data_IF_051777923155
#
_entry.id   IF_051777923155
#
_cell.length_a   1.000
_cell.length_b   1.000
_cell.length_c   1.000
_cell.angle_alpha   90.00
_cell.angle_beta   90.00
_cell.angle_gamma   90.00
#
_symmetry.space_group_name_H-M   'P 1'
#
loop_
_entity.id
_entity.type
_entity.pdbx_description
1 polymer ?
#
# COMPACT_ATOMS: atom_id res chain seq x y z
N UNK A 1 5.21 -4.30 7.54
CA UNK A 1 6.84 -4.93 7.10
C UNK A 1 6.93 -6.16 7.57
N UNK A 2 6.40 -6.65 9.17
CA UNK A 2 7.11 -7.81 9.75
C UNK A 2 6.92 -8.80 8.88
N UNK A 3 5.39 -8.58 7.74
CA UNK A 3 5.33 -10.04 6.77
C UNK A 3 6.45 -9.86 5.60
N UNK A 4 6.53 -8.63 5.11
CA UNK A 4 7.51 -8.61 4.20
C UNK A 4 8.99 -9.20 4.15
N UNK A 5 9.12 -9.20 5.45
CA UNK A 5 10.45 -9.49 6.09
C UNK A 5 10.81 -10.95 6.14
N UNK A 6 9.60 -11.86 6.35
CA UNK A 6 9.56 -13.28 6.82
C UNK A 6 9.35 -13.96 5.34
N UNK A 7 8.50 -13.56 4.39
CA UNK A 7 8.25 -14.33 3.05
C UNK A 7 8.92 -13.59 2.11
N UNK A 8 9.83 -13.24 1.95
CA UNK A 8 10.95 -12.10 0.99
C UNK A 8 10.61 -13.07 -0.37
N UNK A 9 10.95 -14.02 -0.39
CA UNK A 9 10.83 -14.89 -1.79
C UNK A 9 9.27 -14.84 -2.51
N UNK A 10 8.46 -15.29 -1.83
CA UNK A 10 7.73 -15.05 -1.75
C UNK A 10 6.59 -13.80 -2.17
N UNK A 11 7.01 -12.96 -2.00
CA UNK A 11 6.48 -11.23 -2.26
C UNK A 11 7.20 -10.51 -3.39
N UNK A 12 8.66 -10.99 -4.05
CA UNK A 12 8.80 -10.78 -5.52
C UNK A 12 8.36 -11.75 -6.28
N UNK A 13 8.57 -12.95 -5.92
CA UNK A 13 8.11 -14.03 -7.07
C UNK A 13 6.54 -13.82 -7.67
N UNK A 14 5.81 -13.79 -6.80
CA UNK A 14 4.47 -13.42 -6.90
C UNK A 14 3.99 -12.33 -7.60
N UNK A 15 4.53 -11.29 -7.30
CA UNK A 15 4.39 -10.10 -7.74
C UNK A 15 5.07 -9.84 -9.35
N UNK A 16 6.07 -10.60 -9.66
CA UNK A 16 6.58 -10.96 -10.79
C UNK A 16 5.82 -11.59 -11.57
N UNK A 17 5.43 -12.36 -11.24
CA UNK A 17 4.54 -13.23 -12.22
C UNK A 17 3.43 -13.22 -12.31
N UNK A 18 2.73 -12.30 -11.66
CA UNK A 18 1.15 -11.75 -11.77
C UNK A 18 1.40 -10.79 -12.70
N UNK A 19 1.97 -9.57 -12.63
CA UNK A 19 2.35 -8.52 -13.33
C UNK A 19 2.92 -8.80 -14.65
N UNK A 20 3.97 -9.70 -14.68
CA UNK A 20 4.74 -10.40 -15.98
C UNK A 20 3.22 -10.53 -16.74
N UNK A 21 2.57 -11.86 -16.43
CA UNK A 21 1.54 -12.62 -17.00
C UNK A 21 0.39 -11.29 -17.48
N UNK A 22 -0.21 -10.71 -16.81
CA UNK A 22 -0.98 -9.22 -17.39
C UNK A 22 -0.11 -8.61 -18.07
N UNK A 23 0.76 -8.31 -17.67
CA UNK A 23 1.26 -6.95 -18.82
C UNK A 23 1.52 -7.56 -20.26
N UNK A 24 2.39 -8.88 -20.27
CA UNK A 24 2.18 -9.16 -21.35
C UNK A 24 1.03 -10.09 -22.30
N UNK A 25 -0.25 -10.35 -21.79
CA UNK A 25 -1.43 -10.66 -22.24
C UNK A 25 -2.01 -9.63 -22.48
N UNK A 26 -1.87 -8.61 -21.95
CA UNK A 26 -2.16 -7.06 -22.34
C UNK A 26 -2.14 -7.05 -23.95
N UNK A 27 -0.94 -6.91 -24.29
CA UNK A 27 0.27 -6.99 -25.70
C UNK A 27 -0.42 -8.35 -26.52
N UNK A 28 -0.59 -8.94 -26.14
CA UNK A 28 -0.98 -10.46 -26.85
C UNK A 28 -2.28 -9.97 -27.41
N UNK A 29 -3.29 -9.57 -26.46
CA UNK A 29 -5.09 -9.34 -26.93
C UNK A 29 -4.75 -8.02 -27.26
N UNK A 30 -3.93 -7.21 -28.02
CA UNK A 30 -4.56 -5.85 -28.21
C UNK A 30 -5.05 -5.01 -27.36
N UNK A 31 -4.88 -4.90 -25.81
CA UNK A 31 -5.51 -4.09 -24.90
C UNK A 31 -4.91 -2.80 -24.90
N UNK A 32 -5.89 -2.10 -25.38
CA UNK A 32 -5.45 -0.32 -26.00
C UNK A 32 -4.90 0.24 -24.56
N UNK A 33 -4.86 0.13 -23.36
CA UNK A 33 -4.53 0.79 -22.68
C UNK A 33 -4.30 0.30 -21.52
N UNK A 34 -3.53 0.09 -20.65
CA UNK A 34 -3.27 -0.30 -19.36
C UNK A 34 -2.63 0.24 -18.48
N UNK A 35 -3.55 0.16 -16.95
CA UNK A 35 -2.91 1.11 -15.97
C UNK A 35 -2.00 0.00 -14.79
N UNK A 36 -0.86 0.19 -14.71
CA UNK A 36 -0.22 -0.19 -13.41
C UNK A 36 -0.43 -0.06 -12.63
N UNK A 37 -0.40 -0.49 -11.33
CA UNK A 37 -0.45 0.45 -10.11
C UNK A 37 1.08 -0.10 -9.12
N UNK A 38 1.86 0.62 -9.08
CA UNK A 38 2.90 0.69 -8.62
C UNK A 38 2.67 0.68 -6.92
N UNK A 39 4.12 1.29 -6.56
CA UNK A 39 3.59 2.00 -4.95
C UNK A 39 5.01 3.02 -4.82
N UNK A 40 4.75 3.94 -3.80
CA UNK A 40 5.97 4.39 -3.93
C UNK A 40 7.57 4.01 -2.60
N UNK A 41 6.76 2.30 -2.32
CA UNK A 41 8.00 1.70 -2.08
C UNK A 41 9.26 1.84 -3.21
N UNK A 42 9.37 2.45 -4.08
CA UNK A 42 9.93 1.50 -5.48
C UNK A 42 11.34 3.26 -5.25
N UNK A 43 10.92 4.06 -4.40
CA UNK A 43 12.20 5.19 -4.37
C UNK A 43 12.93 4.51 -3.03
N UNK A 44 14.31 5.67 -3.11
CA UNK A 44 15.00 5.23 -2.28
C UNK A 44 15.23 5.50 -1.00
N UNK A 45 15.63 4.91 0.19
CA UNK A 45 15.00 4.99 1.14
C UNK A 45 15.55 6.54 1.83
N UNK A 46 16.41 7.08 1.34
CA UNK A 46 17.00 8.31 1.55
C UNK A 46 16.46 9.30 0.37
N UNK A 47 15.47 8.88 -0.62
CA UNK A 47 14.72 9.86 -1.94
C UNK A 47 14.40 11.52 -0.98
N UNK A 48 14.43 12.47 -1.39
CA UNK A 48 14.26 13.93 -0.88
C UNK A 48 12.61 13.92 -0.80
N UNK A 49 11.99 14.79 -0.08
CA UNK A 49 10.63 14.45 0.11
C UNK A 49 10.12 15.98 -0.31
N UNK A 50 8.84 16.32 -0.91
CA UNK A 50 8.62 15.17 -1.57
C UNK A 50 9.44 14.33 -2.78
N UNK A 51 9.14 13.09 -2.79
CA UNK A 51 9.82 12.21 -3.52
C UNK A 51 9.61 12.56 -5.74
N UNK A 52 10.16 13.26 -6.25
CA UNK A 52 10.20 12.87 -7.38
C UNK A 52 10.03 11.68 -8.25
N UNK A 53 9.68 12.11 -9.62
CA UNK A 53 9.78 10.42 -10.14
C UNK A 53 10.99 9.90 -10.94
N UNK A 54 12.01 11.54 -10.97
CA UNK A 54 13.69 10.88 -11.36
C UNK A 54 14.38 10.39 -10.14
N UNK A 55 14.21 10.18 -9.26
CA UNK A 55 14.89 9.59 -7.59
C UNK A 55 14.71 8.35 -8.09
N UNK A 56 14.01 7.62 -8.92
CA UNK A 56 13.94 6.50 -9.31
C UNK A 56 15.45 5.30 -9.31
N UNK A 57 15.55 4.60 -8.63
CA UNK A 57 17.10 3.73 -8.95
C UNK A 57 18.05 4.59 -8.56
N UNK A 58 18.08 5.84 -8.07
CA UNK A 58 19.22 6.56 -7.47
C UNK A 58 20.08 6.13 -6.58
N UNK A 59 19.43 5.42 -5.41
CA UNK A 59 20.44 5.08 -4.57
C UNK A 59 19.50 3.98 -3.79
N UNK A 60 20.46 2.65 -2.55
CA UNK A 60 19.64 1.58 -1.98
C UNK A 60 17.86 1.83 -1.87
N UNK A 61 16.99 1.08 -1.91
CA UNK A 61 15.83 0.62 -1.33
C UNK A 61 15.81 0.34 0.19
N UNK A 62 14.69 0.86 0.63
CA UNK A 62 14.49 -0.05 2.38
C UNK A 62 14.67 -1.57 2.49
N UNK A 63 15.35 -1.75 2.89
CA UNK A 63 15.84 -3.41 3.14
C UNK A 63 14.54 -4.29 3.58
N UNK A 64 13.89 -3.96 4.61
CA UNK A 64 12.78 -4.61 4.40
C UNK A 64 12.11 -4.92 4.04
N UNK A 65 11.47 -4.02 2.71
CA UNK A 65 10.62 -4.09 1.70
C UNK A 65 11.39 -4.18 0.38
N UNK A 66 12.38 -4.63 -0.04
CA UNK A 66 13.23 -4.50 -0.96
C UNK A 66 12.84 -5.66 -2.21
N UNK A 67 11.96 -6.78 -2.02
CA UNK A 67 11.83 -7.53 -2.89
C UNK A 67 10.40 -7.14 -3.17
N UNK A 68 9.92 -6.63 -2.71
CA UNK A 68 8.47 -5.73 -3.24
C UNK A 68 8.37 -5.00 -4.01
N UNK A 69 9.88 -3.81 -3.37
CA UNK A 69 10.08 -2.58 -4.62
C UNK A 69 10.76 -3.39 -5.43
N UNK A 70 11.89 -4.28 -5.94
CA UNK A 70 12.36 -4.52 -6.95
C UNK A 70 10.76 -5.08 -8.22
N UNK A 71 10.20 -5.49 -7.55
CA UNK A 71 9.10 -6.51 -8.25
C UNK A 71 8.39 -5.38 -9.27
N UNK A 72 8.27 -4.33 -8.19
CA UNK A 72 7.11 -3.16 -8.57
C UNK A 72 8.19 -2.33 -9.56
N UNK A 73 9.39 -1.69 -9.40
CA UNK A 73 10.39 -0.91 -10.20
C UNK A 73 10.36 -2.25 -12.06
N UNK A 74 10.08 -3.75 -11.84
CA UNK A 74 10.25 -4.27 -12.55
C UNK A 74 9.27 -4.17 -13.39
N UNK A 75 7.93 -3.63 -12.58
CA UNK A 75 6.57 -4.01 -13.60
C UNK A 75 6.53 -2.75 -14.28
N UNK A 76 6.82 -1.48 -13.88
CA UNK A 76 7.32 0.11 -14.13
C UNK A 76 7.76 -0.21 -15.80
N UNK A 77 9.30 -0.69 -15.81
CA UNK A 77 10.24 -0.70 -16.76
C UNK A 77 9.58 -1.59 -17.43
N UNK A 78 8.77 -2.85 -17.17
CA UNK A 78 8.07 -3.49 -18.29
C UNK A 78 6.83 -2.34 -18.75
N UNK A 79 6.10 -1.57 -18.65
CA UNK A 79 5.44 -1.24 -19.13
C UNK A 79 6.23 0.19 -19.98
N UNK A 80 7.16 0.80 -19.55
CA UNK A 80 7.87 1.49 -20.54
C UNK A 80 8.52 0.67 -21.57
N UNK A 81 8.98 -0.63 -21.37
CA UNK A 81 9.56 -1.64 -22.48
C UNK A 81 8.52 -1.48 -23.61
N UNK A 82 7.70 -1.97 -23.02
CA UNK A 82 6.55 -2.62 -24.19
C UNK A 82 5.86 -1.07 -24.88
N UNK A 83 5.66 -0.10 -24.32
CA UNK A 83 5.63 1.12 -25.08
C UNK A 83 6.30 1.59 -26.34
N UNK A 84 7.74 1.34 -25.67
CA UNK A 84 9.04 1.78 -26.42
C UNK A 84 9.24 1.05 -27.78
N UNK A 85 8.82 -0.33 -27.25
CA UNK A 85 9.22 -1.18 -28.81
C UNK A 85 8.21 -1.66 -29.40
N UNK A 86 6.77 -1.55 -28.75
CA UNK A 86 5.23 -2.33 -29.19
C UNK A 86 4.78 -1.10 -29.77
N UNK A 87 5.03 0.14 -28.89
CA UNK A 87 3.56 1.24 -29.08
C UNK A 87 2.67 0.94 -28.45
N UNK A 88 2.67 0.12 -27.38
CA UNK A 88 1.79 -0.02 -26.79
C UNK A 88 1.25 1.16 -25.33
N UNK A 89 0.17 1.48 -24.95
CA UNK A 89 -0.18 2.69 -23.82
C UNK A 89 -0.44 1.93 -22.91
N UNK A 90 0.79 1.47 -22.17
CA UNK A 90 0.58 1.58 -20.47
C UNK A 90 1.59 2.47 -19.67
N UNK A 91 0.56 2.33 -18.77
CA UNK A 91 0.81 4.32 -17.82
C UNK A 91 1.20 3.00 -16.54
N UNK A 92 2.17 3.75 -15.75
CA UNK A 92 2.50 3.82 -14.35
C UNK A 92 1.79 4.31 -12.90
N UNK A 93 1.40 4.36 -12.31
CA UNK A 93 1.07 4.85 -11.24
C UNK A 93 1.41 4.63 -9.68
N UNK A 94 1.91 5.39 -9.02
CA UNK A 94 2.38 5.21 -7.91
C UNK A 94 1.58 5.94 -6.25
N UNK A 95 1.02 5.33 -6.37
CA UNK A 95 0.02 5.58 -5.03
C UNK A 95 0.76 5.81 -3.39
N UNK A 96 0.40 6.97 -3.08
CA UNK A 96 0.79 6.51 -1.68
C UNK A 96 0.36 5.79 -0.85
N UNK A 97 -0.14 5.51 0.74
CA UNK A 97 -0.53 4.61 1.91
C UNK A 97 -1.91 4.99 1.33
N UNK A 98 -2.54 4.20 0.85
CA UNK A 98 -4.31 4.20 0.56
C UNK A 98 -4.99 3.42 2.14
N UNK A 99 -5.81 4.44 2.08
CA UNK A 99 -6.68 3.49 3.37
C UNK A 99 -7.95 4.30 2.75
N UNK A 100 -9.41 2.97 3.67
CA UNK A 100 -10.80 3.20 3.37
C UNK A 100 -11.57 2.01 3.42
N UNK A 101 -12.69 2.29 2.92
CA UNK A 101 -13.84 1.11 3.62
C UNK A 101 -13.36 -0.24 3.28
N UNK A 102 -13.57 -1.03 4.22
CA UNK A 102 -13.07 -2.65 3.61
C UNK A 102 -11.33 -2.61 3.89
N UNK A 103 -11.26 -1.66 3.84
CA UNK A 103 -9.80 -1.98 4.73
C UNK A 103 -8.99 -3.08 5.85
N UNK A 104 -7.63 -3.87 5.51
CA UNK A 104 -7.29 -4.86 6.82
C UNK A 104 -7.70 -4.51 8.26
N UNK A 105 -8.70 -4.51 8.70
CA UNK A 105 -8.69 -3.86 10.24
C UNK A 105 -7.84 -4.97 11.28
N UNK A 106 -6.94 -6.10 10.55
CA UNK A 106 -6.71 -6.90 11.58
C UNK A 106 -5.23 -6.23 12.50
N UNK A 107 -5.33 -6.46 14.04
CA UNK A 107 -4.11 -5.85 14.80
C UNK A 107 -2.90 -6.55 14.30
N UNK A 108 -2.47 -7.26 14.13
CA UNK A 108 -1.53 -8.21 13.91
C UNK A 108 -0.78 -7.76 12.09
N UNK A 109 -1.52 -7.59 11.08
CA UNK A 109 -1.27 -7.89 9.77
C UNK A 109 -1.83 -6.60 9.40
N UNK A 110 -2.31 -5.23 9.51
CA UNK A 110 -2.79 -4.37 9.16
C UNK A 110 -1.85 -3.47 8.48
N UNK A 111 -1.84 -2.06 8.02
CA UNK A 111 -1.26 -1.02 8.08
C UNK A 111 -1.83 -0.17 9.14
N UNK A 112 -0.50 0.72 9.10
CA UNK A 112 -0.32 1.92 10.40
C UNK A 112 -1.79 2.14 10.80
N UNK A 113 -2.34 3.04 9.90
CA UNK A 113 -3.74 3.81 9.68
C UNK A 113 -5.08 3.03 10.28
N UNK A 114 -5.24 1.58 9.80
CA UNK A 114 -6.50 1.04 10.12
C UNK A 114 -6.01 0.12 11.65
N UNK A 115 -5.13 -0.20 11.51
CA UNK A 115 -4.67 -0.67 13.07
C UNK A 115 -5.00 0.70 14.20
N UNK A 116 -4.57 2.08 13.84
CA UNK A 116 -4.71 3.03 14.70
C UNK A 116 -6.00 3.39 14.81
N UNK A 117 -7.14 3.20 13.90
CA UNK A 117 -8.50 3.05 13.77
C UNK A 117 -9.41 2.12 14.72
N UNK A 118 -9.24 1.06 14.57
CA UNK A 118 -9.83 -0.07 15.16
C UNK A 118 -8.73 0.39 16.73
N UNK A 119 -7.52 0.17 17.33
CA UNK A 119 -7.52 0.79 18.41
C UNK A 119 -8.29 1.45 19.30
N UNK A 120 -8.36 2.81 18.24
CA UNK A 120 -9.09 3.85 19.03
C UNK A 120 -10.41 3.37 19.39
N UNK A 121 -11.07 3.16 18.39
CA UNK A 121 -12.75 2.37 18.32
C UNK A 121 -12.63 1.39 19.75
N UNK A 122 -11.66 0.37 20.03
CA UNK A 122 -11.75 -0.73 21.10
C UNK A 122 -11.49 0.25 22.39
N UNK A 123 -10.76 1.06 22.47
CA UNK A 123 -10.33 1.70 23.80
C UNK A 123 -11.37 2.60 23.69
N UNK A 124 -12.02 3.71 23.30
CA UNK A 124 -13.26 4.05 23.48
C UNK A 124 -14.21 3.01 23.68
N UNK A 125 -14.61 1.93 23.49
CA UNK A 125 -15.64 1.26 23.66
C UNK A 125 -15.22 0.36 25.31
N UNK A 126 -14.19 0.47 25.39
CA UNK A 126 -13.55 0.03 26.87
C UNK A 126 -13.94 1.17 27.81
N UNK A 127 -13.55 2.52 27.42
CA UNK A 127 -13.77 3.57 28.36
C UNK A 127 -15.07 4.22 28.46
N UNK A 128 -16.13 3.95 27.42
CA UNK A 128 -17.63 4.44 27.84
C UNK A 128 -18.16 2.96 27.98
N UNK A 129 -17.76 1.77 28.66
CA UNK A 129 -18.72 0.81 28.97
C UNK A 129 -19.35 -0.19 27.55
N UNK A 130 -19.05 0.15 26.61
CA UNK A 130 -19.45 -0.17 25.11
C UNK A 130 -19.50 -1.31 24.85
N UNK A 131 -19.68 -2.76 26.06
CA UNK A 131 -19.32 -4.28 26.02
C UNK A 131 -20.19 -4.60 24.54
N UNK A 132 -20.78 -4.40 23.99
CA UNK A 132 -21.64 -4.75 23.10
C UNK A 132 -20.93 -4.25 21.92
N UNK A 133 -20.49 -3.35 21.08
CA UNK A 133 -20.20 -2.70 20.17
C UNK A 133 -18.13 -3.33 20.11
N UNK A 134 -17.37 -3.48 21.25
CA UNK A 134 -16.72 -4.09 21.49
C UNK A 134 -16.22 -5.56 21.16
N UNK A 135 -17.81 -5.81 21.45
CA UNK A 135 -17.99 -7.74 21.21
C UNK A 135 -17.77 -8.16 19.87
N UNK A 136 -18.68 -7.17 19.66
CA UNK A 136 -19.18 -7.47 18.01
C UNK A 136 -18.04 -7.39 17.05
N UNK A 137 -16.68 -6.28 17.40
CA UNK A 137 -16.29 -5.76 16.51
C UNK A 137 -14.85 -7.50 16.89
N UNK A 138 -14.80 -7.63 17.96
CA UNK A 138 -13.65 -8.85 18.20
C UNK A 138 -14.12 -10.06 17.78
N UNK A 139 -15.65 -10.04 17.24
CA UNK A 139 -16.21 -11.35 16.80
C UNK A 139 -16.00 -11.58 15.65
N UNK A 140 -16.05 -10.21 14.60
CA UNK A 140 -15.84 -10.10 13.26
C UNK A 140 -14.19 -10.45 12.91
N UNK A 141 -13.37 -9.95 14.00
CA UNK A 141 -11.83 -9.80 13.82
C UNK A 141 -11.23 -10.48 15.43
N UNK A 142 -10.81 -11.35 15.42
CA UNK A 142 -10.46 -11.85 16.77
C UNK A 142 -8.88 -11.28 16.93
N UNK A 143 -8.75 -11.00 18.09
CA UNK A 143 -7.59 -10.68 18.42
C UNK A 143 -6.57 -11.58 19.16
N UNK A 144 -5.58 -12.01 18.37
CA UNK A 144 -4.72 -13.34 18.85
C UNK A 144 -5.66 -14.29 19.07
N UNK A 145 -6.62 -14.39 18.20
CA UNK A 145 -7.61 -15.78 18.31
C UNK A 145 -8.65 -15.60 19.33
N UNK A 146 -8.52 -14.48 20.17
CA UNK A 146 -9.59 -14.32 21.64
C UNK A 146 -10.53 -12.99 20.59
N UNK A 147 -12.09 -13.92 20.59
CA UNK A 147 -13.04 -13.43 19.97
C UNK A 147 -14.14 -13.06 21.22
N UNK A 148 -14.84 -12.13 20.58
CA UNK A 148 -16.09 -11.09 21.36
C UNK A 148 -17.01 -12.38 22.56
N UNK A 149 -17.12 -13.33 22.63
CA UNK A 149 -17.48 -14.86 23.23
C UNK A 149 -16.59 -15.32 24.87
N UNK A 150 -15.39 -14.58 24.26
CA UNK A 150 -14.49 -14.77 25.21
C UNK A 150 -14.86 -13.59 26.80
N UNK A 151 -14.14 -14.71 27.85
CA UNK A 151 -14.65 -13.84 29.46
C UNK A 151 -13.52 -12.12 29.39
N UNK A 152 -14.41 -11.33 30.04
CA UNK A 152 -14.22 -10.24 30.56
C UNK A 152 -12.46 -10.01 30.61
N UNK A 153 -11.92 -10.43 31.37
CA UNK A 153 -10.53 -10.80 31.39
C UNK A 153 -9.55 -11.31 30.42
N UNK A 154 -10.28 -12.18 29.61
CA UNK A 154 -9.34 -12.44 28.53
C UNK A 154 -8.87 -11.63 27.36
N UNK A 155 -10.36 -10.77 27.18
CA UNK A 155 -10.65 -9.91 26.47
C UNK A 155 -9.72 -8.95 26.56
N UNK A 156 -10.11 -7.99 27.38
CA UNK A 156 -8.86 -7.06 28.46
C UNK A 156 -7.55 -7.37 28.41
N UNK A 157 -7.07 -9.00 28.59
CA UNK A 157 -5.53 -8.99 28.70
C UNK A 157 -4.94 -9.19 27.05
N UNK A 158 -5.84 -9.44 26.31
CA UNK A 158 -5.34 -9.95 25.11
C UNK A 158 -5.04 -7.99 24.69
N UNK A 159 -6.29 -6.95 24.62
CA UNK A 159 -5.87 -6.14 24.53
C UNK A 159 -5.26 -5.16 24.72
N UNK A 160 -4.54 -5.00 26.06
CA UNK A 160 -3.70 -4.68 27.13
C UNK A 160 -2.17 -4.83 26.32
N UNK A 161 -2.12 -6.00 25.59
CA UNK A 161 -1.02 -6.60 25.13
C UNK A 161 -0.56 -5.77 23.93
N UNK A 162 -1.79 -5.63 23.28
CA UNK A 162 -2.08 -4.66 22.03
C UNK A 162 -1.95 -3.42 22.39
N UNK A 163 -1.20 -2.88 23.20
CA UNK A 163 -1.50 -1.41 24.11
C UNK A 163 -2.52 -0.85 24.11
N UNK A 164 -4.22 -1.43 24.22
CA UNK A 164 -5.48 -0.40 24.52
C UNK A 164 -5.99 -0.85 25.62
N UNK A 165 -6.35 0.07 26.01
CA UNK A 165 -6.70 0.39 27.37
C UNK A 165 -7.57 1.50 27.64
N UNK A 166 -8.71 1.50 28.34
CA UNK A 166 -9.25 2.30 28.75
C UNK A 166 -9.23 3.93 28.29
N UNK A 167 -10.04 4.30 27.46
CA UNK A 167 -9.58 5.45 26.81
C UNK A 167 -8.04 6.49 26.49
N UNK A 168 -7.29 4.79 26.45
CA UNK A 168 -5.74 5.23 25.99
C UNK A 168 -5.76 4.15 24.75
N UNK A 169 -4.27 4.41 24.02
CA UNK A 169 -3.44 3.86 23.02
C UNK A 169 -2.05 3.99 23.35
N UNK A 170 -1.37 2.95 23.02
CA UNK A 170 -0.12 2.40 23.11
C UNK A 170 0.66 2.87 21.85
N UNK A 171 0.88 3.29 21.08
CA UNK A 171 1.81 3.87 19.98
C UNK A 171 3.33 3.49 19.99
N UNK A 172 3.54 2.28 19.00
CA UNK A 172 4.82 1.73 18.82
C UNK A 172 5.48 3.27 18.23
N UNK A 173 7.19 3.18 18.63
CA UNK A 173 8.16 4.15 17.94
C UNK A 173 8.12 5.17 18.67
N UNK A 174 8.57 6.29 17.85
CA UNK A 174 8.81 7.77 18.55
C UNK A 174 7.66 8.92 18.35
N UNK A 175 7.00 8.66 17.48
CA UNK A 175 5.54 9.27 17.07
C UNK A 175 6.33 10.35 16.01
N UNK A 176 7.34 10.29 15.53
CA UNK A 176 7.88 11.40 14.33
C UNK A 176 8.10 11.07 13.18
N UNK A 177 7.98 9.76 13.13
CA UNK A 177 7.60 9.57 11.44
C UNK A 177 6.25 10.13 11.06
N UNK A 178 6.41 10.97 9.77
CA UNK A 178 5.54 11.12 8.74
C UNK A 178 4.92 10.39 7.79
N UNK A 179 3.78 10.49 7.66
CA UNK A 179 3.15 9.09 6.31
C UNK A 179 2.20 10.46 6.03
N UNK A 180 2.07 10.20 4.62
CA UNK A 180 1.13 10.73 3.64
C UNK A 180 -0.31 9.45 3.61
N UNK A 181 -1.21 9.55 3.27
CA UNK A 181 -2.46 9.00 3.26
C UNK A 181 -3.43 9.25 2.38
N UNK A 182 -3.72 8.18 1.35
CA UNK A 182 -4.75 8.85 0.46
C UNK A 182 -5.96 8.22 0.50
N UNK A 183 -7.30 8.78 0.44
CA UNK A 183 -8.21 7.95 0.45
C UNK A 183 -8.76 6.68 -0.76
N UNK A 184 -9.13 6.27 -0.68
CA UNK A 184 -9.12 4.76 -1.81
C UNK A 184 -10.37 5.31 -3.13
N UNK A 185 -11.30 5.77 -2.47
CA UNK A 185 -11.99 6.64 -3.81
C UNK A 185 -11.47 8.06 -4.52
N UNK A 186 -10.50 8.18 -3.78
CA UNK A 186 -10.16 9.36 -4.55
C UNK A 186 -8.97 8.74 -5.42
N UNK A 187 -8.32 7.70 -5.08
CA UNK A 187 -7.15 6.68 -6.08
C UNK A 187 -7.86 6.20 -6.95
N UNK A 188 -8.75 5.83 -6.69
CA UNK A 188 -9.82 4.98 -7.94
C UNK A 188 -10.15 6.30 -9.26
N UNK A 189 -11.09 7.42 -8.38
CA UNK A 189 -11.01 8.74 -9.31
C UNK A 189 -9.87 9.26 -10.26
N UNK A 190 -8.62 9.24 -9.56
CA UNK A 190 -7.31 9.46 -10.12
C UNK A 190 -7.26 8.49 -11.28
N UNK A 191 -7.18 7.61 -11.05
CA UNK A 191 -6.49 6.25 -12.00
C UNK A 191 -7.78 6.20 -13.10
N UNK A 192 -8.94 6.46 -13.15
CA UNK A 192 -10.23 6.40 -14.24
C UNK A 192 -10.03 7.70 -15.08
N UNK A 193 -9.40 9.07 -14.21
CA UNK A 193 -9.03 10.16 -15.07
C UNK A 193 -7.77 10.31 -15.96
N UNK A 194 -6.93 9.34 -15.13
CA UNK A 194 -5.82 9.21 -15.86
C UNK A 194 -5.50 7.97 -17.42
N UNK A 195 -6.86 7.14 -17.05
CA UNK A 195 -7.20 5.84 -18.34
C UNK A 195 -7.73 6.85 -19.36
N UNK A 196 -8.65 7.95 -19.25
CA UNK A 196 -9.39 8.79 -19.97
C UNK A 196 -8.50 10.08 -20.57
N UNK A 197 -7.32 10.59 -19.72
CA UNK A 197 -6.89 11.56 -20.38
C UNK A 197 -5.44 11.48 -20.65
N UNK A 198 -4.28 10.93 -20.18
CA UNK A 198 -2.79 10.36 -20.26
C UNK A 198 -2.84 9.50 -20.99
N UNK A 199 -1.94 9.97 -21.81
CA UNK A 199 -0.93 8.43 -22.76
C UNK A 199 0.20 8.75 -22.68
N UNK A 200 0.93 7.68 -22.62
CA UNK A 200 2.16 7.32 -22.70
C UNK A 200 2.81 8.52 -23.41
N UNK A 201 2.39 9.08 -24.36
CA UNK A 201 3.22 10.29 -25.16
C UNK A 201 3.35 11.50 -24.12
N UNK A 202 2.48 11.67 -22.99
CA UNK A 202 2.38 12.63 -22.23
C UNK A 202 3.15 12.47 -21.45
N UNK A 203 3.77 11.87 -20.97
CA UNK A 203 4.81 11.49 -19.66
C UNK A 203 6.03 11.04 -20.19
N UNK A 204 5.94 10.89 -21.28
CA UNK A 204 7.43 10.32 -21.81
C UNK A 204 8.52 11.84 -22.18
N UNK A 205 9.91 11.40 -22.69
CA UNK A 205 10.86 12.79 -22.75
C UNK A 205 10.64 12.45 -24.13
N UNK A 206 10.70 14.14 -24.47
CA UNK A 206 10.60 14.18 -25.94
C UNK A 206 12.04 14.48 -26.80
N UNK A 207 12.89 14.52 -25.82
CA UNK A 207 14.69 14.30 -26.48
C UNK A 207 15.14 13.38 -25.16
N UNK A 208 16.17 12.87 -25.81
CA UNK A 208 17.35 12.03 -24.84
C UNK A 208 16.98 10.95 -24.83
N UNK A 209 17.12 9.85 -23.82
CA UNK A 209 16.32 8.54 -22.88
C UNK A 209 15.23 9.30 -22.49
N UNK A 210 13.94 7.97 -22.90
CA UNK A 210 12.98 8.02 -21.90
C UNK A 210 13.09 6.97 -20.60
N UNK A 211 12.90 7.39 -19.62
CA UNK A 211 13.10 6.98 -18.06
C UNK A 211 12.04 7.54 -17.64
N UNK A 212 11.67 6.85 -16.26
CA UNK A 212 10.31 7.38 -15.44
C UNK A 212 9.55 7.78 -15.58
N UNK A 213 8.76 7.33 -16.57
CA UNK A 213 7.68 7.75 -17.36
C UNK A 213 6.20 7.25 -16.39
N UNK A 214 6.61 6.72 -15.19
CA UNK A 214 5.46 6.62 -14.13
C UNK A 214 4.63 8.00 -13.56
N UNK A 215 3.88 8.26 -12.55
CA UNK A 215 2.78 9.58 -11.91
C UNK A 215 2.79 8.67 -10.65
N UNK A 216 3.51 9.84 -9.90
CA UNK A 216 2.68 10.37 -8.47
C UNK A 216 1.66 10.01 -8.29
N UNK A 217 1.29 9.72 -7.45
CA UNK A 217 -0.83 10.00 -6.84
C UNK A 217 -0.04 10.24 -5.81
N UNK A 218 -0.73 11.32 -5.30
CA UNK A 218 -0.53 11.70 -3.28
C UNK A 218 -1.83 12.82 -3.03
N UNK A 219 -1.52 13.00 -2.15
CA UNK A 219 -2.57 14.31 -1.69
C UNK A 219 -1.96 15.70 -1.60
N UNK A 220 -0.63 16.13 -1.59
CA UNK A 220 0.57 17.13 -1.90
C UNK A 220 0.54 17.90 -0.69
#
# INVERSE_FOLDING_TARGET
>A
YKRQSLYRADFIYNNLMIQNNVIHASWKNNVKKLLFLGSTCIYPREAPQPMPEDCLLTSPLEYSNEPYAIAKIAGIKMCESYNLQYGTNYIAVMPTNLYGPNDNFNLETSHVLPAMIRKIHLAKCLHTGDWEALRKDMDIRPVEGVSGKASEPEILSVLDKQGIRPGEVELWGTGKPLREFLWSEEMADASVYIMEHVDFEDVRQKEGEVRNTHINIGTG
#
